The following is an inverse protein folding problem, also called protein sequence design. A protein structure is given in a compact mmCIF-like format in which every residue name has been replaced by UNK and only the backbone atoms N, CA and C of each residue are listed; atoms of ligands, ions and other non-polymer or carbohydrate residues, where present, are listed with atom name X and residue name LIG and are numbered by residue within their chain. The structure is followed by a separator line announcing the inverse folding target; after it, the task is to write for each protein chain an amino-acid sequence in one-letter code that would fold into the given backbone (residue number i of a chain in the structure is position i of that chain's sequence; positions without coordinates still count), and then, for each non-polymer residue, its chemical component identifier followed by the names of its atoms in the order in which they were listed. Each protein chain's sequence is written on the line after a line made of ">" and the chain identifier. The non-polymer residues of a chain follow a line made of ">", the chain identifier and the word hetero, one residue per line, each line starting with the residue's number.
data_IF_066059834785
#
_entry.id   IF_066059834785
#
_cell.length_a   1.000
_cell.length_b   1.000
_cell.length_c   1.000
_cell.angle_alpha   90.00
_cell.angle_beta   90.00
_cell.angle_gamma   90.00
#
_symmetry.space_group_name_H-M   'P 1'
#
loop_
_entity.id
_entity.type
_entity.pdbx_description
1 polymer ?
#
# COMPACT_ATOMS: atom_id res chain seq x y z
N UNK A 1 40.60 -63.23 -20.11
CA UNK A 1 40.93 -61.75 -20.31
C UNK A 1 39.89 -61.54 -19.44
N UNK A 2 39.66 -59.98 -19.03
CA UNK A 2 38.40 -59.11 -18.22
C UNK A 2 37.35 -59.59 -18.48
N UNK A 3 36.63 -59.44 -16.92
CA UNK A 3 36.58 -58.05 -15.76
C UNK A 3 36.45 -57.34 -16.11
N UNK A 4 35.08 -57.07 -15.84
CA UNK A 4 34.49 -55.27 -15.05
C UNK A 4 33.44 -55.20 -15.78
N UNK A 5 32.29 -54.74 -15.53
CA UNK A 5 32.14 -53.79 -13.60
C UNK A 5 30.97 -52.73 -13.74
N UNK A 6 29.88 -53.19 -12.80
CA UNK A 6 29.41 -52.01 -11.90
C UNK A 6 29.01 -51.01 -12.17
N UNK A 7 27.10 -51.14 -12.68
CA UNK A 7 26.74 -49.36 -11.71
C UNK A 7 25.26 -48.94 -12.10
N UNK A 8 24.45 -48.97 -11.30
CA UNK A 8 23.55 -48.23 -10.97
C UNK A 8 23.52 -46.98 -11.09
N UNK A 9 22.58 -46.02 -11.94
CA UNK A 9 22.19 -45.16 -10.92
C UNK A 9 20.67 -45.24 -10.65
N UNK A 10 19.92 -44.25 -9.67
CA UNK A 10 19.17 -44.14 -9.44
C UNK A 10 18.19 -43.35 -10.25
N UNK A 11 16.27 -43.34 -10.13
CA UNK A 11 15.39 -42.31 -10.02
C UNK A 11 14.96 -42.37 -11.48
N UNK A 12 13.55 -42.60 -11.63
CA UNK A 12 12.36 -41.82 -12.18
C UNK A 12 11.07 -42.06 -11.03
N UNK A 13 11.10 -41.73 -10.02
CA UNK A 13 9.91 -41.26 -9.68
C UNK A 13 9.52 -39.81 -9.92
N UNK A 14 8.60 -39.73 -10.59
CA UNK A 14 7.80 -38.13 -11.24
C UNK A 14 6.94 -38.23 -12.73
N UNK A 15 5.73 -38.91 -12.15
CA UNK A 15 4.73 -38.92 -13.36
C UNK A 15 3.39 -39.05 -13.02
N UNK A 16 2.93 -38.17 -11.89
CA UNK A 16 1.47 -37.95 -11.43
C UNK A 16 1.40 -36.91 -10.89
N UNK A 17 1.59 -35.73 -11.64
CA UNK A 17 1.40 -34.39 -11.11
C UNK A 17 0.96 -33.31 -12.23
N UNK A 18 -0.24 -34.15 -13.40
CA UNK A 18 -1.01 -33.39 -14.48
C UNK A 18 -2.09 -33.23 -14.18
N UNK A 19 -3.31 -34.08 -13.92
CA UNK A 19 -4.59 -34.82 -14.04
C UNK A 19 -5.49 -33.63 -13.17
N UNK A 20 -4.73 -32.93 -11.85
CA UNK A 20 -5.46 -31.95 -11.32
C UNK A 20 -6.02 -30.86 -11.93
N UNK A 21 -5.38 -30.07 -12.65
CA UNK A 21 -5.30 -28.63 -12.79
C UNK A 21 -6.33 -28.82 -14.49
N UNK A 22 -7.00 -29.57 -14.92
CA UNK A 22 -7.50 -29.41 -16.04
C UNK A 22 -9.34 -28.88 -15.66
N UNK A 23 -9.70 -29.15 -14.04
CA UNK A 23 -11.31 -29.25 -13.61
C UNK A 23 -11.65 -27.92 -13.58
N UNK A 24 -10.80 -26.57 -13.70
CA UNK A 24 -11.34 -25.44 -13.25
C UNK A 24 -11.16 -24.59 -14.64
N UNK A 25 -10.71 -24.81 -15.46
CA UNK A 25 -11.05 -24.11 -16.93
C UNK A 25 -12.25 -23.91 -17.88
N UNK A 26 -12.87 -23.27 -17.04
CA UNK A 26 -14.25 -22.75 -18.55
C UNK A 26 -15.30 -21.80 -17.78
N UNK A 27 -14.94 -20.94 -17.35
CA UNK A 27 -16.31 -19.53 -17.70
C UNK A 27 -15.78 -18.54 -18.17
N UNK A 28 -16.19 -17.97 -18.96
CA UNK A 28 -15.37 -16.59 -20.56
C UNK A 28 -15.85 -15.71 -19.71
N UNK A 29 -14.61 -14.59 -19.58
CA UNK A 29 -14.77 -13.00 -19.31
C UNK A 29 -15.54 -11.84 -18.81
N UNK A 30 -14.20 -10.95 -18.08
CA UNK A 30 -14.62 -9.86 -17.64
C UNK A 30 -15.90 -9.14 -16.33
N UNK A 31 -15.63 -10.37 -14.95
CA UNK A 31 -15.89 -9.51 -14.23
C UNK A 31 -14.16 -10.23 -13.20
N UNK A 32 -13.13 -9.30 -13.75
CA UNK A 32 -12.33 -10.14 -12.72
C UNK A 32 -12.41 -9.62 -11.38
N UNK A 33 -12.74 -10.38 -10.25
CA UNK A 33 -12.56 -10.37 -8.68
C UNK A 33 -11.16 -10.22 -8.33
N UNK A 34 -10.62 -9.40 -8.87
CA UNK A 34 -8.85 -9.02 -8.14
C UNK A 34 -9.32 -8.33 -6.58
N UNK A 35 -8.30 -9.16 -6.02
CA UNK A 35 -8.27 -8.18 -5.07
C UNK A 35 -7.28 -6.50 -5.30
N UNK A 36 -8.07 -5.50 -4.22
CA UNK A 36 -7.53 -4.53 -4.80
C UNK A 36 -6.94 -3.77 -3.15
N UNK A 37 -5.36 -3.96 -3.39
CA UNK A 37 -5.06 -3.23 -1.85
C UNK A 37 -5.15 -2.21 -1.51
N UNK A 38 -5.63 -1.13 -2.37
CA UNK A 38 -6.05 0.18 -2.30
C UNK A 38 -7.45 0.35 -2.88
N UNK A 39 -8.54 0.88 -2.04
CA UNK A 39 -9.71 1.19 -1.57
C UNK A 39 -9.89 2.76 -1.58
N UNK A 40 -11.06 3.17 -2.77
CA UNK A 40 -11.07 4.89 -2.12
C UNK A 40 -11.69 4.77 -0.97
N UNK A 41 -11.28 5.85 -0.23
CA UNK A 41 -11.33 5.81 1.44
C UNK A 41 -11.71 7.76 1.23
N UNK A 42 -12.69 7.99 0.98
CA UNK A 42 -13.37 9.37 1.28
C UNK A 42 -13.15 9.96 3.36
N UNK A 43 -12.28 10.28 3.38
CA UNK A 43 -11.35 10.96 4.96
C UNK A 43 -12.41 11.76 5.30
N UNK A 44 -12.44 12.55 6.89
CA UNK A 44 -13.08 13.92 7.06
C UNK A 44 -12.21 14.91 6.52
N UNK A 45 -11.11 14.66 6.31
CA UNK A 45 -10.28 15.81 5.54
C UNK A 45 -10.68 16.00 4.33
N UNK A 46 -10.92 14.91 3.45
CA UNK A 46 -11.53 14.78 2.28
C UNK A 46 -12.84 15.42 2.02
N UNK A 47 -13.62 15.37 2.58
CA UNK A 47 -15.15 15.88 2.82
C UNK A 47 -15.15 17.63 3.39
N UNK A 48 -14.12 17.81 4.19
CA UNK A 48 -13.95 19.17 4.69
C UNK A 48 -13.24 19.97 3.56
N UNK A 49 -12.34 19.45 2.79
CA UNK A 49 -11.98 19.99 1.48
C UNK A 49 -12.61 20.61 0.63
N UNK A 50 -13.83 19.62 0.56
CA UNK A 50 -14.74 19.54 -0.03
C UNK A 50 -16.10 20.70 -0.01
N UNK A 51 -16.19 21.26 1.27
CA UNK A 51 -17.64 21.94 2.04
C UNK A 51 -16.59 23.68 1.96
N UNK A 52 -15.08 23.47 1.80
CA UNK A 52 -14.61 24.36 1.51
C UNK A 52 -14.51 25.14 0.49
N UNK A 53 -14.20 24.12 -0.54
CA UNK A 53 -14.13 24.22 -1.94
C UNK A 53 -15.70 25.11 -2.46
N UNK A 54 -16.69 24.33 -2.11
CA UNK A 54 -17.94 24.85 -2.82
C UNK A 54 -18.24 25.96 -1.61
N UNK A 55 -18.47 26.30 -0.47
CA UNK A 55 -18.20 28.20 0.19
C UNK A 55 -17.21 28.56 -0.57
N UNK A 56 -15.97 28.79 -0.80
CA UNK A 56 -15.21 29.47 -1.38
C UNK A 56 -15.33 29.80 -2.54
N UNK A 57 -16.01 29.14 -3.56
CA UNK A 57 -16.31 29.23 -4.80
C UNK A 57 -17.54 30.59 -5.06
N UNK A 58 -18.09 29.98 -4.22
CA UNK A 58 -19.76 31.22 -3.66
C UNK A 58 -19.13 32.40 -3.57
N UNK A 59 -18.34 32.65 -2.51
CA UNK A 59 -18.11 33.81 -2.16
C UNK A 59 -17.11 34.38 -2.97
N UNK A 60 -15.94 33.72 -3.63
CA UNK A 60 -14.97 34.45 -4.72
C UNK A 60 -16.02 34.98 -6.03
N UNK A 61 -17.18 33.74 -6.42
CA UNK A 61 -18.25 34.97 -7.21
C UNK A 61 -19.18 36.41 -6.57
N UNK A 62 -19.21 36.23 -5.67
CA UNK A 62 -19.47 37.43 -4.92
C UNK A 62 -18.59 38.47 -4.84
N UNK A 63 -17.24 38.33 -4.55
CA UNK A 63 -16.22 39.17 -4.24
C UNK A 63 -15.51 39.93 -5.37
N UNK A 64 -16.45 39.05 -6.87
CA UNK A 64 -15.63 39.60 -8.14
C UNK A 64 -16.69 40.42 -8.51
N UNK A 65 -17.78 41.24 -7.91
CA UNK A 65 -18.85 41.75 -8.12
C UNK A 65 -17.87 43.26 -7.59
N UNK A 66 -17.16 43.32 -6.78
CA UNK A 66 -16.86 44.33 -6.04
C UNK A 66 -15.67 44.97 -7.32
N UNK A 67 -15.64 46.63 -7.67
CA UNK A 67 -15.03 47.12 -8.40
C UNK A 67 -13.15 46.55 -8.04
N UNK A 68 -13.40 46.49 -6.71
CA UNK A 68 -11.84 45.91 -6.21
C UNK A 68 -12.01 45.09 -5.17
N UNK A 69 -11.71 43.60 -5.84
CA UNK A 69 -12.45 42.51 -4.75
C UNK A 69 -11.11 42.28 -3.76
N UNK A 70 -9.75 42.76 -4.08
CA UNK A 70 -8.93 42.23 -2.93
C UNK A 70 -9.13 43.12 -1.94
N UNK A 71 -9.83 44.67 -2.01
CA UNK A 71 -10.19 45.94 -1.25
C UNK A 71 -11.15 45.19 -0.16
N UNK A 72 -11.95 44.78 -1.04
CA UNK A 72 -13.17 44.08 -0.05
C UNK A 72 -12.80 43.11 0.63
N UNK A 73 -12.26 42.41 -0.05
CA UNK A 73 -11.93 41.59 1.70
C UNK A 73 -11.33 42.03 2.49
N UNK A 74 -10.24 43.06 1.76
CA UNK A 74 -9.43 43.75 3.37
C UNK A 74 -10.61 44.24 4.14
N UNK A 75 -11.44 44.53 3.85
CA UNK A 75 -12.47 45.45 4.29
C UNK A 75 -13.30 44.46 5.38
N UNK A 76 -13.96 43.22 4.71
CA UNK A 76 -14.42 42.27 5.51
C UNK A 76 -13.91 41.58 6.90
N UNK A 77 -12.33 41.76 6.29
CA UNK A 77 -11.74 41.32 8.06
C UNK A 77 -10.62 42.03 8.76
N UNK A 78 -10.42 43.13 7.99
CA UNK A 78 -9.59 43.93 8.77
C UNK A 78 -10.50 45.46 9.41
N UNK A 79 -11.47 46.17 8.11
CA UNK A 79 -11.93 47.48 8.45
C UNK A 79 -12.94 46.85 9.46
N UNK A 80 -12.59 47.13 10.65
CA UNK A 80 -13.76 47.24 11.59
C UNK A 80 -14.98 48.80 11.48
N UNK A 81 -14.96 49.54 10.86
CA UNK A 81 -15.51 50.53 10.76
C UNK A 81 -16.36 50.13 9.06
N UNK A 82 -15.67 48.78 8.05
CA UNK A 82 -16.61 48.61 6.95
C UNK A 82 -17.95 48.02 7.10
N UNK A 83 -19.22 48.11 6.43
CA UNK A 83 -20.18 47.86 6.48
C UNK A 83 -20.41 46.23 6.27
N UNK A 84 -19.41 46.03 5.71
CA UNK A 84 -18.93 44.36 5.00
C UNK A 84 -18.37 43.57 6.59
N UNK A 85 -17.64 44.33 7.52
CA UNK A 85 -17.14 44.03 8.71
C UNK A 85 -17.34 42.22 9.22
N UNK A 86 -17.05 40.99 9.30
CA UNK A 86 -17.17 40.11 9.86
C UNK A 86 -16.82 40.35 11.13
N UNK A 87 -18.18 40.87 12.11
CA UNK A 87 -18.03 40.67 13.86
C UNK A 87 -17.64 39.52 14.84
N UNK A 88 -18.12 38.23 13.81
CA UNK A 88 -18.28 36.80 14.84
C UNK A 88 -17.35 35.65 14.59
N UNK A 89 -16.27 36.59 14.00
CA UNK A 89 -14.99 35.66 13.71
C UNK A 89 -13.93 35.56 14.86
N UNK A 90 -12.85 34.29 15.42
CA UNK A 90 -12.41 34.89 15.96
C UNK A 90 -11.24 35.06 15.20
N UNK A 91 -9.52 35.96 15.53
CA UNK A 91 -8.51 35.80 14.77
C UNK A 91 -7.99 34.56 13.85
N UNK A 92 -8.24 33.18 14.18
CA UNK A 92 -7.81 32.18 13.79
C UNK A 92 -8.95 31.60 12.08
N UNK A 93 -10.27 32.24 12.59
CA UNK A 93 -10.88 32.04 11.54
C UNK A 93 -10.98 32.88 10.71
N UNK A 94 -10.66 34.62 10.90
CA UNK A 94 -10.30 35.49 10.10
C UNK A 94 -9.46 35.63 8.89
N UNK A 95 -8.19 34.85 9.85
CA UNK A 95 -6.83 34.83 9.05
C UNK A 95 -7.32 33.77 7.45
N UNK A 96 -8.18 32.22 8.50
CA UNK A 96 -8.07 31.60 7.61
C UNK A 96 -9.04 31.51 6.38
N UNK A 97 -10.29 32.46 6.89
CA UNK A 97 -11.10 33.22 5.78
C UNK A 97 -10.63 34.03 4.63
N UNK A 98 -9.63 34.58 5.34
CA UNK A 98 -8.83 35.41 4.44
C UNK A 98 -7.97 35.04 3.39
N UNK A 99 -7.34 33.78 4.31
CA UNK A 99 -6.32 33.44 3.30
C UNK A 99 -6.53 32.50 1.78
N UNK A 100 -8.20 31.91 2.54
CA UNK A 100 -8.95 30.94 1.75
C UNK A 100 -9.96 32.05 0.64
N UNK A 101 -9.70 33.00 0.68
CA UNK A 101 -10.62 34.31 -0.72
C UNK A 101 -9.11 34.80 -1.36
N UNK A 102 -8.20 35.49 -0.36
CA UNK A 102 -7.07 35.89 -1.21
C UNK A 102 -6.51 34.45 -2.58
N UNK A 103 -6.34 33.45 -1.95
CA UNK A 103 -6.08 31.91 -2.79
C UNK A 103 -7.24 31.98 -4.00
N UNK A 104 -8.59 32.09 -3.54
CA UNK A 104 -9.51 32.31 -4.62
C UNK A 104 -9.32 33.26 -5.82
N UNK A 105 -8.67 34.21 -5.49
CA UNK A 105 -8.27 35.27 -6.43
C UNK A 105 -7.22 34.97 -6.79
N UNK A 106 -6.21 34.75 -6.70
CA UNK A 106 -4.94 34.14 -7.27
C UNK A 106 -4.94 33.35 -8.22
N UNK A 107 -6.24 32.12 -7.67
CA UNK A 107 -5.97 31.24 -8.64
C UNK A 107 -7.12 31.35 -9.22
N UNK A 108 -7.65 32.68 -9.67
CA UNK A 108 -8.75 33.12 -10.74
C UNK A 108 -10.19 32.32 -10.63
N UNK A 109 -10.62 31.98 -8.93
CA UNK A 109 -11.59 31.00 -8.71
C UNK A 109 -11.50 29.62 -8.97
N UNK A 110 -10.33 29.18 -9.18
CA UNK A 110 -10.13 27.77 -9.52
C UNK A 110 -9.69 26.81 -7.96
N UNK A 111 -9.21 25.84 -7.43
CA UNK A 111 -9.24 25.09 -6.36
C UNK A 111 -7.83 25.78 -5.44
N UNK A 112 -7.87 26.43 -4.45
CA UNK A 112 -7.02 27.06 -3.36
C UNK A 112 -5.91 25.75 -3.04
N UNK A 113 -4.82 25.90 -3.74
CA UNK A 113 -3.75 24.48 -3.19
C UNK A 113 -3.38 24.24 -1.69
N UNK A 114 -4.12 25.23 -0.89
CA UNK A 114 -4.04 24.67 0.73
C UNK A 114 -5.61 25.32 1.22
N UNK A 115 -5.62 24.41 2.08
CA UNK A 115 -7.12 24.71 3.02
C UNK A 115 -6.92 24.97 4.19
N UNK A 116 -7.79 25.84 5.32
CA UNK A 116 -7.30 26.06 6.18
C UNK A 116 -8.86 25.50 7.24
N UNK A 117 -8.03 24.36 7.92
CA UNK A 117 -9.65 24.19 8.76
C UNK A 117 -10.27 24.21 10.30
N UNK A 118 -9.17 25.58 10.72
CA UNK A 118 -9.92 26.87 11.38
C UNK A 118 -10.54 27.91 10.66
N UNK A 119 -11.24 27.40 9.91
CA UNK A 119 -12.70 27.97 9.17
C UNK A 119 -13.76 28.25 10.30
N UNK A 120 -14.67 29.40 10.02
CA UNK A 120 -15.47 29.25 11.03
C UNK A 120 -16.84 27.91 10.47
N UNK A 121 -16.60 27.23 8.88
CA UNK A 121 -17.56 25.98 9.03
C UNK A 121 -17.42 24.86 9.88
N UNK A 122 -15.85 24.67 10.42
CA UNK A 122 -15.95 23.60 11.53
C UNK A 122 -15.67 24.04 12.52
N UNK A 123 -15.98 24.86 13.31
CA UNK A 123 -16.50 25.40 14.77
C UNK A 123 -16.77 24.48 15.79
N UNK A 124 -17.40 23.94 15.58
CA UNK A 124 -18.48 23.17 16.11
C UNK A 124 -18.42 21.33 15.83
N UNK A 125 -16.74 21.71 15.47
CA UNK A 125 -16.81 20.06 14.89
C UNK A 125 -15.34 19.84 15.76
N UNK A 126 -15.28 18.63 15.70
CA UNK A 126 -13.68 18.50 16.27
C UNK A 126 -12.27 18.29 15.07
N UNK A 127 -11.48 18.52 15.64
CA UNK A 127 -10.59 18.71 15.34
C UNK A 127 -10.20 17.79 14.29
N UNK A 128 -9.04 17.55 13.29
CA UNK A 128 -9.08 16.17 12.48
C UNK A 128 -7.83 15.59 13.17
N UNK A 129 -7.89 14.15 13.55
CA UNK A 129 -6.49 13.71 14.18
C UNK A 129 -6.21 13.03 12.70
N UNK A 130 -4.82 13.48 12.06
CA UNK A 130 -4.85 12.72 10.74
C UNK A 130 -3.82 11.02 11.02
N UNK A 131 -4.08 10.77 12.44
CA UNK A 131 -2.87 9.74 12.76
C UNK A 131 -4.71 8.83 12.80
N UNK A 132 -5.61 9.13 13.05
CA UNK A 132 -6.79 8.17 12.90
C UNK A 132 -7.38 8.02 11.88
N UNK A 133 -7.39 9.25 10.47
CA UNK A 133 -7.92 9.32 9.19
C UNK A 133 -6.62 8.02 8.81
N UNK A 134 -5.57 7.98 8.85
CA UNK A 134 -4.61 7.23 8.56
C UNK A 134 -4.68 5.28 9.00
N UNK A 135 -5.58 5.75 10.45
CA UNK A 135 -6.10 3.82 10.83
C UNK A 135 -7.35 3.31 10.10
N UNK A 136 -8.74 4.58 10.04
CA UNK A 136 -9.65 4.57 9.27
C UNK A 136 -9.45 3.85 7.97
N UNK A 137 -8.41 4.64 7.53
CA UNK A 137 -8.59 4.10 6.32
C UNK A 137 -7.16 3.03 5.55
N UNK A 138 -6.64 2.52 6.85
CA UNK A 138 -6.38 1.13 7.04
C UNK A 138 -7.58 0.21 6.97
N UNK A 139 -8.19 0.41 8.16
CA UNK A 139 -9.60 -0.42 8.80
C UNK A 139 -10.38 -0.39 7.69
N UNK A 140 -11.04 0.42 6.81
CA UNK A 140 -11.33 0.18 5.42
C UNK A 140 -10.79 -0.43 4.56
N UNK A 141 -9.82 0.08 4.47
CA UNK A 141 -8.92 -1.31 3.33
C UNK A 141 -9.33 -2.51 3.51
N UNK A 142 -9.17 -2.84 5.11
CA UNK A 142 -9.24 -4.34 5.35
C UNK A 142 -10.54 -4.87 5.22
N UNK A 143 -11.34 -4.20 5.32
CA UNK A 143 -13.19 -4.73 5.03
C UNK A 143 -13.66 -4.61 3.92
N UNK A 144 -12.56 -4.43 2.91
CA UNK A 144 -12.94 -4.11 1.03
C UNK A 144 -12.47 -5.47 0.67
N UNK A 145 -11.12 -5.62 1.42
CA UNK A 145 -9.53 -7.29 0.52
C UNK A 145 -11.04 -8.10 1.18
N UNK A 146 -11.62 -7.91 2.51
CA UNK A 146 -12.15 -9.07 3.26
C UNK A 146 -13.38 -9.98 2.22
N UNK A 147 -14.45 -8.07 1.63
CA UNK A 147 -15.06 -8.46 0.55
C UNK A 147 -14.95 -9.26 -0.80
N UNK A 148 -13.43 -8.36 -1.45
CA UNK A 148 -13.61 -9.15 -2.38
C UNK A 148 -12.57 -10.86 -2.03
N UNK A 149 -12.36 -11.20 -0.96
CA UNK A 149 -11.98 -12.06 -0.62
C UNK A 149 -13.03 -13.34 -0.85
N UNK A 150 -14.19 -12.82 -0.20
CA UNK A 150 -15.42 -13.48 0.09
C UNK A 150 -16.06 -13.88 -1.53
N UNK A 151 -16.19 -12.55 -2.70
CA UNK A 151 -16.25 -12.41 -3.47
C UNK A 151 -15.34 -14.09 -4.11
N UNK A 152 -14.11 -13.68 -4.31
CA UNK A 152 -13.46 -14.93 -4.95
C UNK A 152 -13.57 -15.90 -4.48
N UNK A 153 -13.49 -16.48 -3.25
CA UNK A 153 -14.37 -17.98 -2.76
C UNK A 153 -15.54 -18.19 -3.19
N UNK A 154 -16.49 -17.51 -3.33
CA UNK A 154 -17.70 -18.04 -3.97
C UNK A 154 -17.54 -18.19 -5.51
N UNK A 155 -17.06 -17.41 -6.30
CA UNK A 155 -16.97 -17.52 -7.43
C UNK A 155 -16.21 -18.85 -7.46
N UNK A 156 -14.79 -19.12 -7.08
CA UNK A 156 -14.55 -20.55 -7.15
C UNK A 156 -15.07 -21.66 -6.04
N UNK A 157 -16.28 -20.88 -5.22
CA UNK A 157 -17.16 -22.20 -4.69
C UNK A 157 -16.52 -22.89 -3.67
N UNK A 158 -15.21 -22.37 -3.04
CA UNK A 158 -14.68 -22.71 -1.92
C UNK A 158 -15.12 -22.36 -0.41
N UNK A 159 -15.74 -23.07 0.48
CA UNK A 159 -16.11 -23.07 1.36
C UNK A 159 -14.70 -23.54 2.60
N UNK A 160 -14.46 -22.50 3.30
CA UNK A 160 -13.31 -22.42 4.41
C UNK A 160 -14.47 -22.82 5.75
N UNK A 161 -14.25 -23.83 6.65
CA UNK A 161 -14.79 -24.02 7.49
C UNK A 161 -14.69 -22.94 8.64
N UNK A 162 -15.92 -22.89 9.63
CA UNK A 162 -16.01 -21.76 10.45
C UNK A 162 -14.64 -21.55 11.62
N UNK A 163 -14.35 -22.83 12.51
CA UNK A 163 -12.99 -22.75 12.86
C UNK A 163 -11.59 -23.26 12.35
N UNK A 164 -11.83 -22.88 11.06
CA UNK A 164 -10.28 -22.64 10.02
C UNK A 164 -9.55 -21.79 10.38
N UNK A 165 -8.62 -22.02 10.86
CA UNK A 165 -7.41 -20.82 11.29
C UNK A 165 -6.15 -21.45 10.18
N UNK A 166 -6.30 -20.75 9.25
CA UNK A 166 -5.77 -20.51 7.99
C UNK A 166 -4.78 -19.23 7.89
N UNK A 167 -3.06 -19.31 7.58
CA UNK A 167 -2.27 -18.65 7.67
C UNK A 167 -1.70 -18.47 5.98
N UNK A 168 -2.33 -17.67 5.11
CA UNK A 168 -1.46 -17.18 3.93
C UNK A 168 -0.16 -16.74 3.73
N UNK A 169 0.48 -17.31 3.60
CA UNK A 169 2.28 -16.85 2.88
C UNK A 169 2.57 -16.80 1.77
N UNK A 170 3.54 -15.21 1.54
CA UNK A 170 3.52 -14.83 0.18
C UNK A 170 5.07 -14.45 0.17
N UNK A 171 5.48 -14.96 -0.85
CA UNK A 171 6.88 -14.77 -1.15
C UNK A 171 7.09 -12.94 -1.57
N UNK A 172 8.17 -12.52 -1.65
CA UNK A 172 8.48 -11.08 -1.92
C UNK A 172 8.51 -10.78 -3.48
N UNK A 173 9.16 -11.85 -4.23
CA UNK A 173 9.74 -11.71 -5.35
C UNK A 173 8.59 -12.20 -6.53
N UNK A 174 8.23 -13.49 -6.20
CA UNK A 174 7.65 -14.16 -7.16
C UNK A 174 5.45 -14.10 -6.64
N UNK A 175 5.54 -13.40 -5.57
CA UNK A 175 4.23 -13.62 -5.26
C UNK A 175 3.27 -14.69 -4.84
N UNK A 176 4.25 -15.74 -4.83
CA UNK A 176 3.15 -16.88 -4.57
C UNK A 176 3.19 -16.87 -3.09
N UNK A 177 2.11 -17.28 -3.12
CA UNK A 177 0.64 -17.49 -1.50
C UNK A 177 0.39 -19.00 -1.50
N UNK A 178 0.83 -19.70 -0.51
CA UNK A 178 0.62 -20.68 0.58
C UNK A 178 0.11 -20.96 1.36
N UNK A 179 -0.62 -21.95 1.67
CA UNK A 179 -1.69 -21.64 2.78
C UNK A 179 -1.45 -22.80 3.62
N UNK A 180 -1.43 -22.67 4.89
CA UNK A 180 -0.94 -23.39 6.16
C UNK A 180 -2.41 -23.37 7.35
N UNK A 181 -2.17 -24.51 8.17
CA UNK A 181 -3.33 -24.16 9.29
C UNK A 181 -4.14 -25.33 9.05
N UNK A 182 -3.93 -25.99 7.95
CA UNK A 182 -5.30 -27.23 7.52
C UNK A 182 -4.27 -28.57 7.54
N UNK A 183 -5.32 -29.78 7.33
CA UNK A 183 -4.78 -30.74 6.95
C UNK A 183 -4.89 -30.96 5.62
N UNK A 184 -6.68 -30.14 5.11
CA UNK A 184 -7.17 -30.67 4.38
C UNK A 184 -6.31 -30.27 2.73
N UNK A 185 -5.63 -31.20 2.46
CA UNK A 185 -4.83 -30.58 1.11
C UNK A 185 -6.11 -30.44 -0.08
N UNK A 186 -7.42 -30.58 -0.36
CA UNK A 186 -7.75 -30.45 -1.26
C UNK A 186 -8.74 -28.48 -0.93
N UNK A 187 -8.85 -28.26 0.34
CA UNK A 187 -9.00 -27.01 0.77
C UNK A 187 -7.39 -26.45 0.58
N UNK A 188 -6.27 -27.12 0.64
CA UNK A 188 -5.41 -25.94 0.25
C UNK A 188 -5.19 -25.49 -1.33
N UNK A 189 -5.22 -26.63 -2.42
CA UNK A 189 -5.00 -26.67 -3.51
C UNK A 189 -6.21 -25.72 -4.31
N UNK A 190 -7.43 -25.58 -3.69
CA UNK A 190 -8.40 -24.43 -3.94
C UNK A 190 -7.93 -23.50 -3.44
N UNK A 191 -7.61 -22.76 -2.29
CA UNK A 191 -6.92 -21.64 -2.18
C UNK A 191 -6.04 -20.94 -2.72
N UNK A 192 -4.80 -21.94 -2.75
CA UNK A 192 -4.08 -21.37 -2.91
C UNK A 192 -3.89 -21.59 -4.69
N UNK A 193 -5.36 -22.25 -5.56
CA UNK A 193 -5.16 -21.82 -7.00
C UNK A 193 -6.28 -20.42 -6.97
N UNK A 194 -7.17 -20.08 -6.71
CA UNK A 194 -7.45 -18.87 -6.37
C UNK A 194 -6.81 -17.90 -6.08
N UNK A 195 -6.39 -17.79 -5.32
CA UNK A 195 -5.30 -16.60 -4.42
C UNK A 195 -4.04 -16.50 -5.17
N UNK A 196 -3.90 -16.82 -6.24
CA UNK A 196 -2.18 -17.18 -6.98
C UNK A 196 -3.03 -16.32 -8.69
N UNK A 197 -4.04 -16.78 -8.77
CA UNK A 197 -4.77 -16.01 -10.12
C UNK A 197 -5.04 -14.51 -10.03
N UNK A 198 -4.25 -14.58 -11.43
CA UNK A 198 -3.87 -12.86 -11.69
C UNK A 198 -2.87 -12.07 -10.86
N UNK A 199 -3.50 -11.32 -10.07
CA UNK A 199 -2.50 -10.87 -8.94
C UNK A 199 -3.03 -10.20 -7.51
N UNK A 200 -3.82 -11.26 -6.84
CA UNK A 200 -4.13 -11.74 -6.26
C UNK A 200 -3.59 -11.42 -4.94
N UNK A 201 -2.77 -12.53 -4.68
CA UNK A 201 -1.46 -12.84 -3.97
C UNK A 201 -0.50 -11.22 -3.72
N UNK A 202 -0.52 -10.70 -5.46
CA UNK A 202 0.77 -9.40 -4.92
C UNK A 202 -0.21 -8.11 -4.34
N UNK A 203 -1.42 -8.34 -4.42
CA UNK A 203 -2.57 -7.53 -4.18
C UNK A 203 -2.53 -7.04 -2.67
N UNK A 204 -2.62 -8.90 -1.94
CA UNK A 204 -2.72 -9.24 -0.50
C UNK A 204 -1.22 -8.88 -0.03
N UNK A 205 -0.19 -9.30 -0.62
CA UNK A 205 1.21 -8.51 -0.04
C UNK A 205 1.04 -7.41 0.11
N UNK A 206 1.06 -6.66 -1.16
CA UNK A 206 0.88 -4.97 -0.55
C UNK A 206 -0.17 -4.14 0.40
N UNK A 207 -1.25 -5.00 0.61
CA UNK A 207 -2.23 -4.58 1.47
C UNK A 207 -1.65 -4.85 2.90
N UNK A 208 -0.76 -6.29 3.24
CA UNK A 208 -0.25 -6.72 4.62
C UNK A 208 1.09 -5.53 4.87
N UNK A 209 1.33 -5.37 3.57
CA UNK A 209 2.87 -3.90 3.90
C UNK A 209 2.12 -2.75 4.47
N UNK A 210 0.82 -2.35 3.34
CA UNK A 210 0.14 -0.97 3.73
C UNK A 210 -0.57 -0.84 5.35
N UNK A 211 -0.81 -2.30 5.90
CA UNK A 211 -1.36 -2.56 7.24
C UNK A 211 -0.46 -2.47 8.24
N UNK A 212 0.80 -2.71 7.84
CA UNK A 212 1.64 -2.79 8.55
C UNK A 212 1.95 -1.86 9.77
N UNK A 213 2.46 -1.81 11.45
CA UNK A 213 2.51 -1.12 12.32
C UNK A 213 3.95 -0.87 12.25
N UNK A 214 4.64 0.07 13.41
CA UNK A 214 6.18 0.47 13.53
C UNK A 214 6.71 -0.77 13.84
N UNK A 215 5.70 -1.50 14.74
CA UNK A 215 6.09 -3.02 15.46
C UNK A 215 6.01 -3.84 15.10
N UNK A 216 5.66 -3.88 13.80
CA UNK A 216 5.28 -5.58 13.02
C UNK A 216 6.49 -6.40 13.26
N UNK A 217 6.62 -7.65 13.53
CA UNK A 217 7.83 -8.55 13.47
C UNK A 217 8.03 -8.99 12.36
N UNK A 218 7.00 -9.12 11.31
CA UNK A 218 7.58 -9.14 10.05
C UNK A 218 8.25 -8.34 9.27
N UNK A 219 8.07 -6.84 9.67
CA UNK A 219 8.78 -5.73 8.99
C UNK A 219 9.83 -5.51 9.43
N UNK A 220 11.08 -4.80 9.12
CA UNK A 220 12.48 -4.13 9.29
C UNK A 220 12.73 -3.52 8.12
N UNK A 221 13.49 -2.90 8.61
CA UNK A 221 14.21 -1.91 7.07
C UNK A 221 15.20 -2.32 6.43
N UNK A 222 15.89 -3.50 7.10
CA UNK A 222 16.45 -4.19 6.45
C UNK A 222 15.84 -5.47 5.39
N UNK A 223 14.70 -5.85 5.87
CA UNK A 223 13.92 -6.69 4.81
C UNK A 223 13.19 -6.11 3.33
N UNK A 224 13.05 -4.61 3.95
CA UNK A 224 12.06 -3.77 3.17
C UNK A 224 13.25 -3.50 2.19
N UNK A 225 14.21 -2.77 2.73
CA UNK A 225 15.73 -2.48 1.93
C UNK A 225 15.75 -3.65 0.84
N UNK A 226 15.88 -4.60 1.11
CA UNK A 226 16.58 -6.02 0.17
C UNK A 226 15.58 -6.10 -0.70
N UNK A 227 14.33 -6.36 -0.10
CA UNK A 227 12.90 -6.17 -1.00
C UNK A 227 12.79 -4.89 -2.62
N UNK A 228 12.81 -3.92 -2.04
CA UNK A 228 12.81 -2.50 -3.21
C UNK A 228 14.28 -2.78 -3.84
N UNK A 229 15.29 -2.87 -3.20
CA UNK A 229 16.45 -2.83 -3.86
C UNK A 229 16.58 -4.31 -4.73
N UNK A 230 15.64 -5.77 -4.88
CA UNK A 230 15.81 -6.58 -5.53
C UNK A 230 14.77 -6.17 -6.74
N UNK A 231 13.81 -5.59 -6.40
CA UNK A 231 12.88 -4.91 -7.28
C UNK A 231 13.32 -4.09 -8.42
N UNK A 232 13.89 -3.29 -7.81
CA UNK A 232 14.76 -2.04 -8.76
C UNK A 232 15.95 -2.65 -9.38
N UNK A 233 16.80 -3.40 -9.33
CA UNK A 233 17.64 -3.76 -10.17
C UNK A 233 16.29 -5.45 -11.08
N UNK A 234 15.52 -5.77 -10.70
CA UNK A 234 14.55 -6.66 -11.84
C UNK A 234 13.79 -5.45 -12.62
N UNK A 235 13.28 -4.07 -12.23
CA UNK A 235 12.95 -3.64 -12.88
C UNK A 235 14.14 -2.12 -13.93
N UNK A 236 14.67 -2.26 -13.68
CA UNK A 236 15.73 -1.40 -14.49
C UNK A 236 16.73 -2.28 -15.51
N UNK A 237 17.47 -3.57 -14.74
CA UNK A 237 18.13 -4.33 -15.66
C UNK A 237 17.90 -5.71 -16.27
N UNK A 238 16.77 -6.29 -15.70
CA UNK A 238 15.49 -7.35 -16.02
C UNK A 238 15.71 -8.60 -15.09
N UNK A 239 17.26 -8.46 -14.41
CA UNK A 239 17.76 -9.55 -14.23
C UNK A 239 16.91 -9.89 -12.34
N UNK A 240 16.75 -11.08 -11.96
CA UNK A 240 16.14 -11.12 -10.64
C UNK A 240 17.80 -11.52 -9.56
N UNK A 241 17.46 -10.34 -8.72
CA UNK A 241 19.10 -10.26 -7.86
C UNK A 241 19.24 -11.62 -7.21
N UNK A 242 18.13 -12.27 -6.53
CA UNK A 242 18.19 -13.64 -5.89
C UNK A 242 18.70 -14.71 -6.79
N UNK A 243 18.41 -15.08 -8.61
CA UNK A 243 19.39 -15.58 -9.33
C UNK A 243 21.05 -15.68 -9.75
N UNK A 244 21.18 -14.65 -9.43
CA UNK A 244 22.62 -13.63 -9.44
C UNK A 244 23.82 -14.46 -8.70
N UNK A 245 25.02 -15.22 -9.26
CA UNK A 245 25.82 -15.91 -8.82
C UNK A 245 26.66 -14.57 -8.38
N UNK A 246 27.19 -14.77 -6.63
CA UNK A 246 27.88 -13.96 -5.93
C UNK A 246 29.14 -14.00 -6.10
N UNK A 247 30.24 -13.40 -6.90
CA UNK A 247 31.59 -14.17 -6.43
C UNK A 247 32.28 -12.81 -6.84
N UNK A 248 33.51 -13.01 -6.19
CA UNK A 248 34.50 -11.56 -5.59
C UNK A 248 33.44 -10.60 -5.40
N UNK A 249 32.58 -10.60 -4.10
CA UNK A 249 31.79 -9.57 -3.93
C UNK A 249 31.14 -8.84 -4.79
N UNK A 250 30.77 -9.32 -5.95
CA UNK A 250 29.38 -8.50 -7.28
C UNK A 250 28.30 -10.26 -7.47
N UNK A 251 27.63 -9.37 -7.84
CA UNK A 251 26.73 -10.07 -8.62
C UNK A 251 26.78 -10.04 -9.87
N UNK A 252 27.16 -11.28 -10.09
CA UNK A 252 27.39 -11.82 -11.74
C UNK A 252 26.09 -12.46 -12.87
N UNK A 253 26.09 -12.06 -13.86
CA UNK A 253 24.84 -12.52 -14.97
C UNK A 253 25.39 -13.72 -14.63
N UNK A 254 24.50 -14.87 -15.43
CA UNK A 254 25.04 -15.95 -16.52
C UNK A 254 26.10 -15.44 -17.93
N UNK A 255 25.96 -14.47 -18.52
CA UNK A 255 26.67 -14.21 -18.98
C UNK A 255 27.80 -13.39 -18.79
N UNK A 256 27.99 -13.41 -17.59
CA UNK A 256 29.33 -12.87 -17.00
C UNK A 256 29.73 -11.70 -16.68
N UNK A 257 28.36 -10.37 -16.78
CA UNK A 257 28.40 -8.86 -16.59
C UNK A 257 28.11 -8.70 -14.78
N UNK A 258 28.75 -7.65 -14.28
CA UNK A 258 28.57 -6.92 -12.99
C UNK A 258 27.29 -6.57 -13.01
N UNK A 259 26.11 -6.78 -12.26
CA UNK A 259 25.16 -6.30 -11.81
C UNK A 259 24.84 -4.59 -12.09
N UNK A 260 26.45 -3.95 -11.22
CA UNK A 260 26.17 -3.10 -10.72
C UNK A 260 26.40 -1.89 -11.95
N UNK A 261 27.48 -2.70 -12.58
CA UNK A 261 27.95 -1.96 -14.17
C UNK A 261 26.40 -1.35 -14.72
N UNK A 262 26.00 -2.96 -14.89
CA UNK A 262 24.82 -3.22 -16.02
C UNK A 262 23.66 -1.61 -15.24
N UNK A 263 23.49 -1.65 -14.11
CA UNK A 263 22.40 -1.33 -13.25
C UNK A 263 23.11 0.25 -13.58
N UNK A 264 24.10 0.91 -13.48
CA UNK A 264 24.73 2.08 -13.95
C UNK A 264 24.14 2.52 -14.68
N UNK A 265 24.73 1.54 -16.15
CA UNK A 265 24.40 2.27 -17.46
C UNK A 265 23.01 2.29 -17.59
N UNK A 266 22.53 1.50 -17.42
CA UNK A 266 20.43 1.85 -17.57
C UNK A 266 20.17 2.97 -17.17
N UNK A 267 20.35 3.29 -15.87
CA UNK A 267 20.15 4.48 -15.39
C UNK A 267 20.85 6.21 -16.08
N UNK A 268 21.80 5.20 -17.35
CA UNK A 268 22.31 7.27 -17.34
C UNK A 268 21.41 8.34 -18.47
N UNK A 269 20.47 7.88 -18.69
CA UNK A 269 19.35 9.07 -19.39
C UNK A 269 18.23 8.97 -18.23
N UNK A 270 17.98 8.86 -16.63
CA UNK A 270 17.36 8.70 -16.56
C UNK A 270 17.75 10.02 -15.58
N UNK A 271 16.80 11.01 -14.86
CA UNK A 271 16.19 12.25 -14.58
C UNK A 271 17.16 12.10 -12.93
N UNK A 272 16.68 11.04 -12.54
CA UNK A 272 16.95 10.43 -11.01
C UNK A 272 17.84 9.85 -10.83
N UNK A 273 18.61 9.74 -11.43
CA UNK A 273 19.99 7.99 -11.48
C UNK A 273 20.69 8.36 -10.39
N UNK A 274 21.23 9.64 -9.87
CA UNK A 274 22.13 10.51 -8.67
C UNK A 274 21.58 9.65 -7.62
N UNK A 275 20.02 10.20 -7.32
CA UNK A 275 19.07 9.74 -6.27
C UNK A 275 19.17 8.15 -5.86
N UNK A 276 18.95 7.42 -7.53
CA UNK A 276 18.77 6.25 -7.02
C UNK A 276 20.09 5.21 -6.76
N UNK A 277 21.00 5.61 -7.34
CA UNK A 277 21.97 5.21 -7.41
C UNK A 277 22.76 5.07 -5.61
N UNK A 278 22.78 6.44 -5.50
CA UNK A 278 22.91 6.67 -3.68
C UNK A 278 21.97 5.89 -2.90
N UNK A 279 21.00 5.40 -3.17
CA UNK A 279 20.07 4.65 -2.33
C UNK A 279 20.30 3.32 -2.64
N UNK A 280 20.30 2.67 -3.20
CA UNK A 280 20.08 1.33 -3.51
C UNK A 280 21.77 0.63 -3.71
N UNK A 281 22.75 0.91 -4.43
CA UNK A 281 24.16 1.13 -4.13
C UNK A 281 24.62 0.50 -2.86
N UNK A 282 24.58 1.09 -1.75
CA UNK A 282 25.19 0.51 -0.70
C UNK A 282 24.30 -0.73 -0.41
N UNK A 283 22.82 -0.63 -0.30
CA UNK A 283 22.55 -1.96 -0.29
C UNK A 283 22.88 -3.43 -1.42
N UNK A 284 23.00 -2.60 -2.36
CA UNK A 284 23.43 -4.11 -3.26
C UNK A 284 24.72 -4.68 -2.72
N UNK A 285 25.90 -3.31 -2.59
CA UNK A 285 27.05 -3.72 -1.91
C UNK A 285 27.27 -4.72 -0.89
N UNK A 286 26.62 -4.11 0.29
CA UNK A 286 25.90 -4.97 1.31
C UNK A 286 25.47 -6.24 1.32
N UNK A 287 24.61 -6.86 0.37
CA UNK A 287 24.63 -7.63 -0.32
C UNK A 287 25.53 -8.97 -0.90
N UNK A 288 26.13 -8.03 -1.44
CA UNK A 288 27.37 -8.62 -2.41
C UNK A 288 28.74 -8.95 -1.84
N UNK A 289 28.72 -7.96 -0.10
CA UNK A 289 29.40 -8.57 0.31
C UNK A 289 29.72 -9.49 1.29
N UNK A 290 28.20 -9.95 1.62
CA UNK A 290 28.37 -10.63 3.06
C UNK A 290 27.19 -12.15 2.13
N UNK A 291 26.87 -11.96 1.25
CA UNK A 291 25.70 -12.57 0.34
C UNK A 291 24.06 -12.61 0.40
N UNK A 292 23.74 -12.94 -0.64
CA UNK A 292 21.95 -12.66 -0.82
C UNK A 292 21.62 -12.85 0.74
N UNK A 293 21.65 -14.05 0.97
CA UNK A 293 20.84 -14.73 2.04
C UNK A 293 21.55 -14.13 3.73
N UNK A 294 22.26 -13.18 3.47
CA UNK A 294 22.95 -12.42 4.82
C UNK A 294 21.62 -11.66 5.39
N UNK A 295 20.71 -11.21 4.68
CA UNK A 295 19.07 -10.33 5.22
C UNK A 295 18.30 -11.17 5.12
N UNK A 296 17.03 -11.68 5.77
CA UNK A 296 16.28 -12.66 5.37
C UNK A 296 15.21 -12.09 4.53
N UNK A 297 14.58 -12.30 3.60
CA UNK A 297 13.12 -12.45 3.00
C UNK A 297 12.24 -11.61 3.38
N UNK A 298 11.50 -10.68 2.76
CA UNK A 298 10.16 -10.33 3.35
C UNK A 298 8.83 -10.87 3.13
N UNK A 299 8.87 -11.94 3.78
CA UNK A 299 8.26 -12.80 3.67
C UNK A 299 7.01 -12.43 4.30
N UNK A 300 5.89 -12.09 3.90
CA UNK A 300 4.69 -11.46 4.65
C UNK A 300 3.61 -12.67 5.00
N UNK A 301 3.26 -12.89 6.00
CA UNK A 301 1.96 -14.11 6.60
C UNK A 301 0.70 -12.86 7.02
N UNK A 302 -0.50 -13.16 6.84
CA UNK A 302 -1.58 -13.32 7.29
C UNK A 302 -2.38 -14.11 7.44
N UNK A 303 -3.11 -14.18 9.18
CA UNK A 303 -4.15 -15.08 9.18
C UNK A 303 -5.32 -15.03 8.56
N UNK A 304 -6.52 -16.30 8.52
CA UNK A 304 -7.39 -16.09 8.17
C UNK A 304 -8.19 -16.86 8.90
N UNK A 305 -9.42 -16.25 9.29
CA UNK A 305 -10.36 -17.06 10.63
C UNK A 305 -11.68 -16.08 10.37
N UNK A 306 -12.74 -17.01 10.88
CA UNK A 306 -14.26 -16.39 11.41
C UNK A 306 -14.46 -15.80 9.96
N UNK A 307 -13.92 -15.58 9.00
CA UNK A 307 -14.40 -15.35 7.39
C UNK A 307 -13.93 -13.71 6.87
N UNK A 308 -12.26 -13.46 8.11
CA UNK A 308 -11.14 -12.67 8.08
C UNK A 308 -10.20 -12.40 8.04
N UNK A 309 -9.83 -11.93 7.36
CA UNK A 309 -8.33 -11.71 7.39
C UNK A 309 -7.88 -10.67 8.89
N UNK A 310 -6.66 -11.33 9.52
CA UNK A 310 -6.21 -11.27 11.35
C UNK A 310 -4.76 -10.80 10.59
N UNK A 311 -4.20 -9.92 11.14
CA UNK A 311 -2.83 -9.39 10.94
C UNK A 311 -2.15 -10.27 11.85
N UNK A 312 -0.42 -10.53 11.91
CA UNK A 312 0.18 -11.11 12.33
C UNK A 312 1.52 -10.54 13.14
N UNK A 313 2.16 -10.58 13.68
CA UNK A 313 3.58 -9.94 14.50
C UNK A 313 3.01 -8.35 14.74
N UNK A 314 2.26 -7.80 14.92
CA UNK A 314 2.07 -6.23 14.93
C UNK A 314 1.33 -5.99 16.44
N UNK A 315 1.35 -4.95 17.24
CA UNK A 315 0.65 -4.76 18.03
C UNK A 315 -1.24 -3.99 17.74
N UNK A 316 -1.16 -3.15 16.24
CA UNK A 316 -2.37 -2.40 16.24
C UNK A 316 -2.76 -3.98 15.20
N UNK A 317 -4.03 -4.12 15.33
CA UNK A 317 -4.53 -4.92 14.42
C UNK A 317 -6.06 -4.43 13.20
N UNK A 318 -6.03 -4.56 12.44
CA UNK A 318 -7.35 -4.12 11.67
C UNK A 318 -8.81 -5.38 11.42
N UNK A 319 -7.91 -6.63 11.93
CA UNK A 319 -8.70 -7.46 11.98
C UNK A 319 -10.41 -6.91 12.60
N UNK A 320 -11.37 -8.08 12.13
CA UNK A 320 -12.57 -7.62 12.46
C UNK A 320 -12.55 -8.08 13.87
N UNK A 321 -13.19 -6.93 14.74
CA UNK A 321 -13.11 -6.78 15.87
C UNK A 321 -11.90 -6.29 16.99
N UNK A 322 -11.44 -6.06 16.03
CA UNK A 322 -9.66 -5.53 16.54
C UNK A 322 -9.32 -4.09 16.41
N UNK A 323 -10.48 -3.51 16.24
CA UNK A 323 -10.13 -2.15 15.99
C UNK A 323 -10.50 -1.21 16.64
N UNK A 324 -11.01 -1.63 18.00
CA UNK A 324 -10.77 -0.45 18.78
C UNK A 324 -10.03 0.84 19.63
N UNK A 325 -8.73 0.08 18.92
CA UNK A 325 -7.55 1.19 19.18
C UNK A 325 -7.46 2.85 18.74
N UNK A 326 -8.15 2.40 17.66
CA UNK A 326 -8.52 3.39 16.51
C UNK A 326 -9.79 4.45 17.24
N UNK A 327 -10.64 4.31 18.10
CA UNK A 327 -11.80 4.97 18.89
C UNK A 327 -10.72 5.54 20.11
N UNK A 328 -9.92 4.64 20.65
CA UNK A 328 -9.05 5.33 21.88
C UNK A 328 -8.25 6.15 21.54
N UNK A 329 -7.73 5.90 20.38
CA UNK A 329 -6.86 7.52 19.40
C UNK A 329 -7.23 8.36 19.37
N UNK A 330 -8.32 8.16 18.39
CA UNK A 330 -9.38 9.99 18.51
C UNK A 330 -9.88 10.10 19.47
N UNK A 331 -10.09 9.59 20.81
CA UNK A 331 -10.49 10.25 22.28
C UNK A 331 -8.90 11.11 23.00
N UNK A 332 -8.04 10.99 22.42
CA UNK A 332 -7.02 11.34 22.68
C UNK A 332 -6.67 12.78 22.49
N UNK A 333 -7.36 13.56 21.42
CA UNK A 333 -7.23 14.84 21.04
C UNK A 333 -8.38 15.41 22.08
N UNK A 334 -7.04 16.35 22.49
CA UNK A 334 -7.22 17.44 23.95
C UNK A 334 -7.84 18.90 22.85
N UNK A 335 -8.33 19.21 23.92
CA UNK A 335 -9.40 20.26 23.09
C UNK A 335 -8.31 21.46 24.07
#
# INVERSE_FOLDING_TARGET
>A
MNINSITTPLNNMNLNNQNSHEKFKNTDTHNTTTIQSRNEFLSESDTRKQILDEKYRKIHKQNMMFKNPKAHIFDKYYDRHSPYYKHDLTDAEREAAKTMELGMIRNNGKKCGGYDFRDAAFREIQPINGEVEVAENKAFNRQQVNKQLQDLFEKYQISIPNDAKLTFTIDPYNYNLSVSGTEDNELIDQLEYALNIDKNAKELFLHIMRSSSHNSTQFTQEKEDKYFLAREIKNVTGYDLNNLTNINRKFITEDGQDIYELYKSQLKNNPYASVRLQHYVPHLNKLAMNGFDSVPDLVLMIGYESGSLQDIGQGESFGTGKTGWIEELQATIRY
#
